data_IF_925428361770
#
_entry.id   IF_925428361770
#
_cell.length_a   1.000
_cell.length_b   1.000
_cell.length_c   1.000
_cell.angle_alpha   90.00
_cell.angle_beta   90.00
_cell.angle_gamma   90.00
#
_symmetry.space_group_name_H-M   'P 1'
#
loop_
_entity.id
_entity.type
_entity.pdbx_description
1 polymer ?
#
# COMPACT_ATOMS: atom_id res chain seq x y z
N UNK A 1 -3.63 9.10 36.67
CA UNK A 1 -4.30 9.81 35.92
C UNK A 1 -3.51 8.77 34.58
N UNK A 2 -4.26 7.81 33.97
CA UNK A 2 -4.01 7.23 32.77
C UNK A 2 -4.64 8.14 31.92
N UNK A 3 -3.43 8.74 30.97
CA UNK A 3 -3.94 9.39 30.09
C UNK A 3 -4.10 8.72 28.67
N UNK A 4 -5.25 8.85 28.10
CA UNK A 4 -5.47 7.92 26.90
C UNK A 4 -5.02 8.09 26.10
N UNK A 5 -4.35 7.41 25.51
CA UNK A 5 -3.88 7.50 24.15
C UNK A 5 -4.69 6.90 23.16
N UNK A 6 -4.85 7.84 21.72
CA UNK A 6 -5.76 7.16 20.62
C UNK A 6 -4.80 6.81 19.84
N UNK A 7 -4.35 5.78 19.70
CA UNK A 7 -3.80 4.97 18.54
C UNK A 7 -4.21 4.22 18.15
N UNK A 8 -4.14 4.60 16.45
CA UNK A 8 -4.26 3.10 15.66
C UNK A 8 -4.23 1.52 15.99
N UNK A 9 -5.06 0.77 15.66
CA UNK A 9 -4.91 -0.48 15.79
C UNK A 9 -3.80 -1.16 15.16
N UNK A 10 -2.79 -2.11 15.56
CA UNK A 10 -1.61 -2.65 14.89
C UNK A 10 -2.64 -3.41 13.37
N UNK A 11 -1.96 -3.11 12.47
CA UNK A 11 -2.61 -3.65 11.06
C UNK A 11 -2.94 -2.40 10.29
N UNK A 12 -3.40 -1.32 11.01
CA UNK A 12 -4.14 -0.45 9.98
C UNK A 12 -3.73 0.31 9.09
N UNK A 13 -2.15 0.18 9.21
CA UNK A 13 -1.33 1.09 8.20
C UNK A 13 -0.88 0.12 7.42
N UNK A 14 -1.09 -0.40 5.85
CA UNK A 14 -1.16 -0.55 5.03
C UNK A 14 -0.19 -0.51 3.78
N UNK A 15 0.40 0.68 3.96
CA UNK A 15 0.99 0.69 2.29
C UNK A 15 2.58 -0.16 2.95
N UNK A 16 3.40 -0.61 3.76
CA UNK A 16 4.34 -1.24 3.36
C UNK A 16 4.43 -2.79 3.43
N UNK A 17 2.77 -2.79 3.07
CA UNK A 17 2.52 -4.19 2.93
C UNK A 17 1.80 -4.29 0.75
N UNK A 18 1.81 -3.20 0.42
CA UNK A 18 0.79 -3.34 -0.63
C UNK A 18 1.97 -4.13 -2.05
N UNK A 19 3.33 -2.72 -1.55
CA UNK A 19 4.33 -3.15 -2.54
C UNK A 19 5.62 -3.61 -1.94
N UNK A 20 6.34 -4.46 -2.70
CA UNK A 20 7.54 -5.44 -2.03
C UNK A 20 8.60 -3.86 -1.79
N UNK A 21 8.82 -4.13 -1.03
CA UNK A 21 10.05 -3.07 0.14
C UNK A 21 11.30 -3.72 -0.63
N UNK A 22 12.35 -2.89 -1.70
CA UNK A 22 13.65 -2.98 -1.87
C UNK A 22 14.90 -2.45 -1.08
N UNK A 23 15.78 -2.65 -0.08
CA UNK A 23 16.23 -2.29 0.59
C UNK A 23 17.67 -1.89 -0.85
N UNK A 24 17.82 -0.85 -0.46
CA UNK A 24 19.24 -0.06 -1.44
C UNK A 24 20.78 0.18 -0.51
N UNK A 25 21.59 -0.24 -0.91
CA UNK A 25 22.92 0.81 -0.16
C UNK A 25 22.82 2.05 -0.72
N UNK A 26 22.49 2.32 -1.73
CA UNK A 26 23.01 4.18 -2.26
C UNK A 26 21.79 4.50 -1.96
N UNK A 27 21.95 5.84 -1.67
CA UNK A 27 20.43 6.89 -1.53
C UNK A 27 19.97 7.46 -3.00
N UNK A 28 20.77 7.16 -3.74
CA UNK A 28 20.27 7.56 -5.22
C UNK A 28 20.55 6.31 -6.23
N UNK A 29 19.86 5.91 -7.08
CA UNK A 29 20.49 4.81 -8.03
C UNK A 29 19.26 5.09 -9.41
N UNK A 30 19.74 4.49 -10.44
CA UNK A 30 18.92 4.09 -11.32
C UNK A 30 18.74 2.57 -11.53
N UNK A 31 17.53 1.91 -11.94
CA UNK A 31 16.65 0.78 -12.44
C UNK A 31 16.51 0.81 -13.78
N UNK A 32 16.77 -0.25 -14.25
CA UNK A 32 16.26 -0.86 -15.65
C UNK A 32 14.65 -1.24 -15.56
N UNK A 33 14.24 -0.57 -16.67
CA UNK A 33 12.68 -0.94 -17.29
C UNK A 33 13.29 -1.33 -18.45
N UNK A 34 12.57 -2.90 -18.56
CA UNK A 34 12.66 -3.68 -19.59
C UNK A 34 11.21 -3.01 -20.54
N UNK A 35 11.48 -2.70 -22.11
CA UNK A 35 10.89 -2.86 -22.95
C UNK A 35 9.67 -3.95 -23.45
N UNK A 36 8.53 -3.76 -23.14
CA UNK A 36 7.63 -4.97 -23.05
C UNK A 36 7.33 -5.40 -24.38
N UNK A 37 7.64 -4.19 -25.69
CA UNK A 37 7.66 -4.82 -26.88
C UNK A 37 8.40 -5.60 -27.61
N UNK A 38 9.70 -5.43 -27.40
CA UNK A 38 10.46 -6.85 -27.52
C UNK A 38 10.20 -7.78 -26.73
N UNK A 39 9.95 -8.02 -25.60
CA UNK A 39 10.34 -9.50 -24.88
C UNK A 39 9.41 -10.10 -25.29
N UNK A 40 7.59 -9.36 -25.36
CA UNK A 40 6.50 -9.81 -25.66
C UNK A 40 6.66 -10.37 -27.47
N UNK A 41 7.18 -10.30 -28.23
CA UNK A 41 7.50 -10.72 -29.68
C UNK A 41 8.52 -12.36 -29.51
N UNK A 42 8.03 -12.74 -30.50
CA UNK A 42 8.53 -13.97 -30.75
C UNK A 42 9.65 -13.85 -31.54
N UNK A 43 11.19 -13.52 -31.08
CA UNK A 43 12.35 -13.57 -31.91
C UNK A 43 12.91 -14.94 -31.86
N UNK A 44 12.14 -16.40 -31.83
CA UNK A 44 12.89 -17.45 -32.27
C UNK A 44 13.08 -17.11 -33.72
N UNK A 45 13.87 -17.43 -34.28
CA UNK A 45 14.55 -18.04 -35.82
C UNK A 45 14.76 -19.38 -35.98
N UNK A 46 14.36 -19.90 -36.67
CA UNK A 46 14.76 -21.17 -37.35
C UNK A 46 16.21 -20.96 -37.57
N UNK A 47 17.06 -21.96 -36.86
CA UNK A 47 18.37 -22.45 -37.18
C UNK A 47 18.47 -22.73 -38.69
N UNK A 48 19.19 -22.28 -39.42
CA UNK A 48 19.96 -22.78 -40.78
C UNK A 48 20.82 -23.80 -40.68
N UNK A 49 20.80 -24.97 -41.15
CA UNK A 49 22.02 -25.87 -41.29
C UNK A 49 23.32 -25.41 -41.62
N UNK A 50 24.07 -25.43 -40.53
CA UNK A 50 25.62 -25.04 -40.60
C UNK A 50 25.50 -23.58 -40.27
N UNK A 51 24.58 -22.56 -39.74
CA UNK A 51 24.52 -21.31 -39.64
C UNK A 51 24.34 -20.96 -38.23
N UNK A 52 24.34 -19.64 -38.32
CA UNK A 52 24.10 -19.06 -36.62
C UNK A 52 22.73 -18.18 -37.09
N UNK A 53 22.26 -18.38 -36.05
CA UNK A 53 20.77 -16.74 -36.09
C UNK A 53 21.56 -15.63 -35.16
N UNK A 54 21.02 -14.94 -35.50
CA UNK A 54 21.79 -13.51 -35.28
C UNK A 54 20.95 -13.60 -33.92
N UNK A 55 21.70 -12.74 -32.34
CA UNK A 55 21.01 -12.88 -31.08
C UNK A 55 20.05 -11.53 -31.34
N UNK A 56 19.15 -12.40 -30.40
CA UNK A 56 17.81 -11.33 -30.24
C UNK A 56 18.58 -10.19 -29.04
N UNK A 57 18.11 -8.46 -29.44
CA UNK A 57 18.62 -7.88 -28.76
C UNK A 57 17.39 -7.07 -27.70
N UNK A 58 17.22 -6.83 -26.61
CA UNK A 58 16.59 -6.27 -25.81
C UNK A 58 17.09 -5.20 -25.42
N UNK A 59 15.73 -3.91 -25.58
CA UNK A 59 16.33 -2.78 -25.08
C UNK A 59 15.82 -2.71 -23.62
N UNK A 60 16.09 -1.65 -22.72
CA UNK A 60 15.59 -1.25 -21.68
C UNK A 60 15.87 0.65 -21.87
N UNK A 61 15.05 1.05 -20.71
CA UNK A 61 14.87 2.59 -20.02
C UNK A 61 15.67 2.42 -18.80
N UNK A 62 16.07 2.94 -18.30
CA UNK A 62 16.52 4.07 -17.16
C UNK A 62 15.95 4.76 -16.34
N UNK A 63 15.17 4.59 -15.33
CA UNK A 63 14.51 6.16 -14.22
C UNK A 63 15.40 5.57 -13.18
N UNK A 64 14.97 6.32 -12.06
CA UNK A 64 16.28 6.91 -11.31
C UNK A 64 15.09 7.16 -10.04
N UNK A 65 15.76 6.49 -8.59
CA UNK A 65 15.12 6.75 -7.33
C UNK A 65 16.15 7.36 -6.30
N UNK A 66 15.30 8.08 -5.90
CA UNK A 66 16.21 8.82 -4.46
C UNK A 66 15.32 8.64 -3.38
N UNK A 67 16.27 8.19 -2.40
CA UNK A 67 15.77 8.37 -0.89
C UNK A 67 15.83 9.53 -0.29
N UNK A 68 14.68 9.89 0.31
CA UNK A 68 14.78 10.90 1.27
C UNK A 68 14.51 10.83 2.96
N UNK A 69 15.26 10.92 3.06
CA UNK A 69 15.38 10.78 4.65
C UNK A 69 14.35 11.58 5.59
N UNK A 70 13.54 11.33 6.11
CA UNK A 70 12.38 11.30 6.84
C UNK A 70 12.54 11.27 8.44
N UNK A 71 12.25 12.36 9.52
CA UNK A 71 13.06 12.05 10.79
C UNK A 71 11.44 12.70 11.71
N UNK A 72 11.18 12.13 12.87
CA UNK A 72 10.44 12.94 14.19
C UNK A 72 11.33 12.52 14.97
N UNK A 73 10.87 13.37 15.91
CA UNK A 73 12.35 13.68 17.68
C UNK A 73 10.94 13.66 18.25
N UNK A 74 10.96 13.03 19.37
CA UNK A 74 9.96 13.29 20.76
C UNK A 74 10.75 13.00 22.16
N UNK A 75 10.68 14.33 22.93
CA UNK A 75 11.47 14.20 23.95
C UNK A 75 10.69 13.37 25.13
N UNK A 76 11.30 12.61 26.34
CA UNK A 76 10.99 12.59 27.30
C UNK A 76 11.57 13.38 28.35
N UNK A 77 11.28 13.80 29.02
CA UNK A 77 11.30 14.39 30.72
C UNK A 77 12.06 13.30 31.71
N UNK A 78 13.35 13.76 32.11
CA UNK A 78 13.89 12.42 32.79
C UNK A 78 13.19 12.76 34.54
N UNK A 79 12.93 13.95 34.54
CA UNK A 79 12.31 14.36 35.76
C UNK A 79 10.53 13.25 36.28
N UNK A 80 9.91 13.49 35.26
CA UNK A 80 8.60 12.78 35.09
C UNK A 80 9.03 11.27 34.95
N UNK A 81 9.62 10.59 34.37
CA UNK A 81 9.65 9.78 34.78
C UNK A 81 10.58 9.06 35.74
N UNK A 82 11.49 9.99 36.22
CA UNK A 82 11.25 9.25 37.60
C UNK A 82 10.34 9.29 39.18
N UNK A 83 9.41 10.35 38.54
CA UNK A 83 8.57 10.21 39.44
C UNK A 83 7.33 9.22 39.46
N UNK A 84 7.60 8.82 37.98
CA UNK A 84 7.02 7.45 37.53
C UNK A 84 7.05 5.90 38.57
N UNK A 85 8.50 5.94 38.60
CA UNK A 85 9.02 4.81 38.95
C UNK A 85 8.86 5.35 40.31
N UNK A 86 9.16 6.21 41.42
CA UNK A 86 9.13 6.41 42.29
C UNK A 86 7.68 6.09 43.10
N UNK A 87 6.44 6.80 42.58
CA UNK A 87 4.95 5.91 42.62
C UNK A 87 5.11 4.60 42.79
N UNK A 88 6.08 3.59 42.18
CA UNK A 88 5.19 2.33 42.16
C UNK A 88 4.50 1.78 41.48
N UNK A 89 4.66 2.94 40.12
CA UNK A 89 3.24 2.36 39.01
C UNK A 89 3.67 1.24 38.35
N UNK A 90 3.37 0.38 38.16
CA UNK A 90 3.33 -0.94 37.32
C UNK A 90 4.52 -0.52 35.92
N UNK A 91 5.44 -1.65 35.67
CA UNK A 91 6.50 -1.13 34.68
C UNK A 91 5.72 -1.76 33.44
N UNK A 92 4.68 -1.07 33.20
CA UNK A 92 3.42 -1.85 32.07
C UNK A 92 3.89 0.11 31.79
N UNK A 93 3.68 1.25 32.56
CA UNK A 93 3.65 2.67 32.38
C UNK A 93 4.97 3.12 32.40
N UNK A 94 5.44 2.84 31.06
CA UNK A 94 7.09 3.63 30.94
C UNK A 94 6.96 4.52 30.20
N UNK A 95 6.82 5.80 30.44
CA UNK A 95 6.49 7.28 29.50
C UNK A 95 7.66 6.49 28.20
N UNK A 96 8.90 5.98 27.82
CA UNK A 96 9.75 5.60 27.19
C UNK A 96 9.03 4.99 26.03
N UNK A 97 8.22 3.92 26.45
CA UNK A 97 7.36 2.99 25.53
C UNK A 97 6.55 3.65 25.01
N UNK A 98 5.87 4.23 25.22
CA UNK A 98 4.65 5.45 24.97
C UNK A 98 4.91 5.92 24.02
N UNK A 99 6.22 6.69 24.26
CA UNK A 99 7.04 7.54 23.14
C UNK A 99 7.36 6.68 22.06
N UNK A 100 7.87 5.84 22.21
CA UNK A 100 8.76 4.68 21.11
C UNK A 100 7.39 4.51 20.11
N UNK A 101 6.08 3.77 20.85
CA UNK A 101 5.20 3.86 19.88
C UNK A 101 4.02 4.82 19.09
N UNK A 102 4.42 5.90 20.16
CA UNK A 102 3.77 6.85 19.29
C UNK A 102 4.47 7.22 18.04
N UNK A 103 6.05 7.78 18.30
CA UNK A 103 7.41 8.02 17.15
C UNK A 103 6.79 6.60 15.58
N UNK A 104 6.54 5.42 16.29
CA UNK A 104 6.19 4.14 15.20
C UNK A 104 5.10 4.78 14.59
N UNK A 105 4.24 5.29 15.34
CA UNK A 105 2.53 5.41 14.60
C UNK A 105 3.21 6.75 13.81
N UNK A 106 3.75 7.44 14.27
CA UNK A 106 3.73 8.52 13.20
C UNK A 106 4.70 8.66 11.96
N UNK A 107 5.83 7.36 11.97
CA UNK A 107 6.47 7.21 10.89
C UNK A 107 5.39 5.96 9.95
N UNK A 108 4.42 5.45 10.36
CA UNK A 108 3.85 4.22 9.62
C UNK A 108 2.11 5.46 9.15
N UNK A 109 2.29 6.06 9.90
CA UNK A 109 0.86 7.00 8.92
C UNK A 109 1.76 8.29 7.84
N UNK A 110 2.99 8.24 8.25
CA UNK A 110 3.72 9.45 7.27
C UNK A 110 3.54 8.40 5.80
N UNK A 111 4.12 7.02 5.91
CA UNK A 111 4.11 6.51 4.75
C UNK A 111 2.78 5.90 4.43
N UNK A 112 2.05 5.49 4.99
CA UNK A 112 0.92 5.64 4.49
C UNK A 112 0.38 7.18 3.59
N UNK A 113 0.56 8.41 4.25
CA UNK A 113 0.46 9.61 3.59
C UNK A 113 1.29 9.20 2.08
N UNK A 114 1.87 9.49 1.90
CA UNK A 114 3.05 9.26 1.38
C UNK A 114 2.61 8.16 0.05
N UNK A 115 2.01 6.67 0.42
CA UNK A 115 1.54 6.16 -0.56
C UNK A 115 0.32 6.44 -0.90
N UNK A 116 -0.56 7.30 -0.55
CA UNK A 116 -1.42 7.77 -1.01
C UNK A 116 -1.90 9.04 -2.20
N UNK A 117 -0.56 9.53 -1.59
CA UNK A 117 -0.22 11.32 -3.26
C UNK A 117 0.69 10.35 -4.09
N UNK A 118 1.29 9.11 -3.80
CA UNK A 118 2.25 8.16 -5.11
C UNK A 118 1.84 7.34 -5.69
N UNK A 119 0.45 6.57 -5.00
CA UNK A 119 -0.06 5.38 -5.65
C UNK A 119 -1.37 5.28 -5.70
N UNK A 120 -2.45 6.10 -4.64
CA UNK A 120 -3.76 5.84 -4.24
C UNK A 120 -4.46 7.45 -4.78
N UNK A 121 -4.15 7.58 -5.92
CA UNK A 121 -4.23 8.53 -6.44
C UNK A 121 -4.85 8.35 -8.03
N UNK A 122 -5.56 8.75 -8.54
CA UNK A 122 -6.11 8.63 -10.60
C UNK A 122 -4.93 9.08 -10.92
N UNK A 123 -4.33 10.55 -10.75
CA UNK A 123 -3.19 10.77 -11.49
C UNK A 123 -2.02 9.98 -11.52
N UNK A 124 -2.47 9.10 -10.66
CA UNK A 124 -0.74 8.38 -10.62
C UNK A 124 -0.46 7.49 -11.70
N UNK A 125 -1.81 6.49 -12.49
CA UNK A 125 -1.81 5.70 -13.33
C UNK A 125 -2.15 5.99 -14.59
N UNK A 126 -1.50 5.79 -15.17
CA UNK A 126 -2.29 5.75 -17.03
C UNK A 126 -3.70 5.02 -17.10
N UNK A 127 -3.95 3.86 -16.46
CA UNK A 127 -5.17 2.93 -16.60
C UNK A 127 -5.94 3.48 -15.57
N UNK A 128 -6.99 4.22 -15.69
CA UNK A 128 -8.07 5.11 -14.66
C UNK A 128 -9.20 4.41 -15.35
N UNK A 129 -10.22 4.21 -14.17
CA UNK A 129 -11.35 3.65 -15.18
C UNK A 129 -12.21 4.42 -13.67
N UNK A 130 -13.48 4.97 -14.48
CA UNK A 130 -13.88 5.97 -13.35
C UNK A 130 -15.44 5.22 -13.02
N UNK A 131 -16.01 5.25 -11.88
CA UNK A 131 -17.63 4.63 -12.00
C UNK A 131 -18.29 5.21 -12.29
N UNK A 132 -19.82 5.04 -12.85
CA UNK A 132 -20.73 5.22 -13.70
C UNK A 132 -21.96 4.86 -13.16
N UNK A 133 -23.05 5.35 -13.09
CA UNK A 133 -24.73 4.32 -13.08
C UNK A 133 -24.82 3.26 -14.08
N UNK A 134 -23.91 3.92 -15.44
CA UNK A 134 -24.30 2.89 -17.02
C UNK A 134 -22.77 3.09 -17.09
N UNK A 135 -22.27 1.77 -17.40
CA UNK A 135 -20.67 2.03 -18.27
C UNK A 135 -21.04 1.89 -19.79
N UNK A 136 -20.84 3.09 -20.31
CA UNK A 136 -20.66 3.23 -21.87
C UNK A 136 -19.45 3.03 -22.56
N UNK A 137 -18.30 2.79 -21.82
CA UNK A 137 -17.05 2.78 -22.34
C UNK A 137 -16.30 1.89 -21.80
N UNK A 138 -15.15 1.51 -22.24
CA UNK A 138 -13.89 0.70 -21.79
C UNK A 138 -13.04 0.97 -20.33
N UNK A 139 -13.68 2.49 -20.29
CA UNK A 139 -12.86 3.30 -19.47
C UNK A 139 -14.08 3.50 -18.32
N UNK A 140 -14.88 2.87 -18.26
CA UNK A 140 -15.89 2.94 -17.03
C UNK A 140 -16.71 1.79 -16.47
N UNK A 141 -17.30 1.91 -15.23
CA UNK A 141 -17.74 0.28 -14.77
C UNK A 141 -19.00 0.91 -13.87
N UNK A 142 -19.33 0.01 -13.25
CA UNK A 142 -20.65 0.36 -12.71
C UNK A 142 -20.39 0.12 -11.71
N UNK A 143 -20.95 1.22 -10.66
CA UNK A 143 -20.94 1.37 -9.58
C UNK A 143 -21.20 0.08 -8.34
N UNK A 144 -20.38 -0.02 -7.58
CA UNK A 144 -20.81 -1.50 -6.85
C UNK A 144 -21.68 -1.30 -5.60
N UNK A 145 -22.31 -0.34 -5.64
CA UNK A 145 -23.61 0.15 -4.92
C UNK A 145 -25.09 -0.39 -5.37
N UNK A 146 -24.70 -0.29 -6.66
CA UNK A 146 -25.75 -1.51 -7.78
C UNK A 146 -26.06 -2.64 -7.70
N UNK A 147 -27.17 -2.85 -6.85
CA UNK A 147 -27.25 -4.08 -6.96
C UNK A 147 -27.31 -5.25 -8.30
N UNK A 148 -27.29 -4.86 -9.08
CA UNK A 148 -27.44 -5.46 -10.53
C UNK A 148 -26.52 -5.56 -11.42
N UNK A 149 -25.15 -4.69 -10.54
CA UNK A 149 -24.35 -4.76 -11.20
C UNK A 149 -23.25 -6.02 -11.05
N UNK A 150 -22.74 -6.21 -12.12
CA UNK A 150 -21.62 -7.71 -12.23
C UNK A 150 -20.92 -7.15 -12.04
N UNK A 151 -20.32 -7.07 -10.43
CA UNK A 151 -19.18 -6.64 -10.07
C UNK A 151 -17.58 -7.96 -10.68
N UNK A 152 -18.22 -9.13 -9.81
CA UNK A 152 -17.21 -10.37 -10.52
C UNK A 152 -17.08 -9.96 -11.97
N UNK A 153 -17.64 -9.89 -13.27
CA UNK A 153 -17.68 -9.60 -14.61
C UNK A 153 -16.68 -8.60 -15.08
N UNK A 154 -17.07 -7.62 -14.22
CA UNK A 154 -15.97 -6.10 -13.91
C UNK A 154 -14.48 -6.20 -13.76
N UNK A 155 -14.27 -7.05 -12.89
CA UNK A 155 -13.16 -6.94 -12.05
C UNK A 155 -12.07 -8.16 -13.96
N UNK A 156 -12.98 -9.37 -13.74
CA UNK A 156 -12.53 -10.10 -14.66
C UNK A 156 -12.22 -9.29 -15.82
N UNK A 157 -12.60 -8.59 -16.24
CA UNK A 157 -12.43 -7.70 -17.42
C UNK A 157 -11.41 -7.10 -17.21
N UNK A 158 -11.29 -6.27 -16.03
CA UNK A 158 -10.04 -5.63 -15.77
C UNK A 158 -8.76 -6.32 -15.68
N UNK A 159 -8.87 -7.82 -15.24
CA UNK A 159 -7.33 -8.52 -14.95
C UNK A 159 -7.38 -9.05 -16.16
N UNK A 160 -7.87 -9.08 -17.43
CA UNK A 160 -7.90 -9.63 -18.63
C UNK A 160 -7.01 -9.01 -19.39
N UNK A 161 -7.48 -7.19 -19.01
CA UNK A 161 -6.74 -5.79 -19.84
C UNK A 161 -5.48 -5.73 -19.25
N UNK A 162 -5.04 -6.12 -17.86
CA UNK A 162 -3.83 -5.92 -17.02
C UNK A 162 -2.74 -7.14 -17.48
N UNK A 163 -3.36 -8.35 -17.99
CA UNK A 163 -2.94 -9.72 -18.23
C UNK A 163 -2.29 -9.43 -19.67
N UNK A 164 -3.41 -8.97 -20.74
CA UNK A 164 -2.96 -8.24 -21.93
C UNK A 164 -1.72 -7.58 -21.71
N UNK A 165 -1.55 -6.30 -21.44
CA UNK A 165 -0.62 -4.93 -21.19
C UNK A 165 0.25 -5.50 -20.18
N UNK A 166 0.51 -5.88 -19.50
CA UNK A 166 1.21 -6.50 -18.26
C UNK A 166 1.97 -7.85 -18.19
N UNK A 167 1.04 -9.29 -19.09
CA UNK A 167 1.89 -10.06 -19.28
C UNK A 167 1.62 -11.01 -17.57
N UNK A 168 0.93 -9.96 -16.80
CA UNK A 168 0.84 -10.90 -15.29
C UNK A 168 -0.61 -10.68 -15.05
N UNK A 169 -0.99 -11.73 -13.82
CA UNK A 169 -2.89 -11.29 -13.56
C UNK A 169 -2.37 -10.67 -12.26
N UNK A 170 -3.09 -9.90 -12.04
CA UNK A 170 -3.44 -8.95 -10.48
C UNK A 170 -3.10 -9.29 -9.59
N UNK A 171 -2.82 -9.59 -8.60
CA UNK A 171 -3.03 -10.81 -7.44
C UNK A 171 -3.05 -9.93 -6.21
N UNK A 172 -3.16 -8.46 -5.95
CA UNK A 172 -3.88 -7.69 -5.21
C UNK A 172 -4.73 -6.32 -5.30
N UNK A 173 -5.22 -6.61 -4.32
CA UNK A 173 -6.53 -5.18 -4.52
C UNK A 173 -6.83 -4.61 -3.33
N UNK A 174 -6.61 -3.42 -3.57
CA UNK A 174 -6.61 -2.39 -2.39
C UNK A 174 -8.14 -1.32 -2.54
N UNK A 175 -8.37 -1.64 -1.28
CA UNK A 175 -10.15 -0.95 -1.48
C UNK A 175 -9.89 0.26 -0.33
N UNK A 176 -10.60 1.73 -0.77
CA UNK A 176 -11.45 2.29 0.40
C UNK A 176 -12.30 1.70 0.97
N UNK A 177 -12.81 2.50 2.38
CA UNK A 177 -13.65 1.92 3.12
C UNK A 177 -15.25 1.53 2.63
N UNK A 178 -15.11 2.94 1.45
CA UNK A 178 -16.51 2.74 0.88
C UNK A 178 -17.13 2.17 0.18
N UNK A 179 -16.32 1.74 -0.81
CA UNK A 179 -16.27 0.78 -1.67
C UNK A 179 -15.96 -0.55 -1.42
N UNK A 180 -15.15 -0.73 -0.20
CA UNK A 180 -15.25 -2.31 0.80
C UNK A 180 -16.77 -2.67 1.01
N UNK A 181 -17.26 -1.61 1.81
CA UNK A 181 -18.35 -1.83 2.22
C UNK A 181 -19.80 -2.16 1.04
N UNK A 182 -19.41 -1.31 -0.19
CA UNK A 182 -20.36 -1.57 -1.19
C UNK A 182 -20.53 -3.13 -1.76
N UNK A 183 -19.16 -3.71 -1.40
CA UNK A 183 -18.72 -4.91 -2.28
C UNK A 183 -19.22 -5.58 -1.42
N UNK A 184 -18.75 -5.78 0.24
CA UNK A 184 -19.32 -6.30 0.95
C UNK A 184 -20.73 -7.01 0.93
N UNK A 185 -21.61 -5.78 0.74
CA UNK A 185 -22.71 -5.99 1.08
C UNK A 185 -23.74 -6.15 0.03
N UNK A 186 -22.69 -6.33 -1.41
CA UNK A 186 -23.55 -6.89 -2.50
C UNK A 186 -24.13 -8.24 -3.05
N UNK A 187 -25.35 -7.92 -3.17
CA UNK A 187 -26.07 -9.46 -3.66
C UNK A 187 -25.82 -10.55 -4.17
N UNK A 188 -24.51 -10.26 -5.26
CA UNK A 188 -23.95 -11.03 -5.96
C UNK A 188 -22.66 -11.63 -4.97
N UNK A 189 -21.66 -10.89 -4.12
CA UNK A 189 -20.92 -11.56 -2.96
C UNK A 189 -21.89 -12.55 -2.21
N UNK A 190 -22.85 -11.61 -1.76
CA UNK A 190 -23.35 -12.75 -0.53
C UNK A 190 -24.28 -14.14 -0.94
N UNK A 191 -24.50 -14.43 -2.38
CA UNK A 191 -25.43 -15.11 -2.79
C UNK A 191 -24.02 -16.18 -2.86
N UNK A 192 -22.77 -15.64 -3.84
CA UNK A 192 -22.35 -16.70 -3.66
C UNK A 192 -21.53 -17.61 -2.49
N UNK A 193 -21.45 -16.64 -1.45
CA UNK A 193 -21.33 -17.15 0.25
C UNK A 193 -22.42 -17.89 0.55
N UNK A 194 -23.68 -17.70 0.52
CA UNK A 194 -25.09 -18.54 0.90
C UNK A 194 -25.22 -19.61 0.00
N UNK A 195 -24.99 -19.91 -1.09
CA UNK A 195 -25.65 -20.56 -2.40
C UNK A 195 -24.82 -22.03 -2.30
N UNK A 196 -23.67 -22.05 -1.69
CA UNK A 196 -22.57 -22.96 -1.49
C UNK A 196 -23.22 -23.76 -0.04
N UNK A 197 -23.83 -23.59 0.34
CA UNK A 197 -24.32 -24.86 1.89
C UNK A 197 -25.34 -24.46 2.72
N UNK A 198 -26.39 -25.58 3.13
CA UNK A 198 -27.65 -25.02 3.67
C UNK A 198 -27.02 -25.01 5.49
N UNK A 199 -25.94 -24.15 6.08
CA UNK A 199 -26.11 -23.81 7.11
C UNK A 199 -26.63 -22.57 7.07
N UNK A 200 -27.51 -22.39 8.18
CA UNK A 200 -27.70 -21.35 8.87
C UNK A 200 -27.09 -20.10 9.71
N UNK A 201 -25.98 -19.87 9.70
CA UNK A 201 -25.17 -19.17 10.05
C UNK A 201 -24.69 -18.48 8.49
N UNK A 202 -25.15 -16.96 8.12
CA UNK A 202 -24.76 -16.02 7.19
C UNK A 202 -23.48 -15.68 7.67
N UNK A 203 -22.76 -16.55 6.35
CA UNK A 203 -21.12 -16.13 6.57
C UNK A 203 -20.73 -14.82 5.95
N UNK A 204 -20.00 -14.18 6.98
CA UNK A 204 -19.48 -12.60 7.20
C UNK A 204 -18.75 -12.68 5.63
N UNK A 205 -18.73 -11.93 4.83
CA UNK A 205 -18.07 -11.69 4.01
C UNK A 205 -16.94 -10.78 3.89
N UNK A 206 -15.73 -11.25 4.22
CA UNK A 206 -14.36 -10.42 5.19
C UNK A 206 -13.72 -10.37 3.56
N UNK A 207 -12.44 -9.75 3.47
CA UNK A 207 -11.89 -9.67 2.74
C UNK A 207 -10.44 -10.89 2.29
N UNK A 208 -10.90 -12.06 2.83
CA UNK A 208 -10.56 -13.36 2.81
C UNK A 208 -11.29 -13.86 1.12
N UNK A 209 -12.61 -13.63 1.81
CA UNK A 209 -13.77 -14.11 1.09
C UNK A 209 -14.25 -12.94 -0.37
N UNK A 210 -13.59 -12.15 -0.19
CA UNK A 210 -13.48 -11.07 -1.12
C UNK A 210 -12.80 -11.52 -2.66
N UNK A 211 -11.35 -11.87 -1.56
CA UNK A 211 -10.21 -12.47 -2.55
C UNK A 211 -10.41 -13.60 -3.15
N UNK A 212 -10.88 -15.09 -2.45
CA UNK A 212 -11.81 -15.65 -3.16
C UNK A 212 -12.13 -15.90 -4.16
N UNK A 213 -13.49 -15.06 -4.07
CA UNK A 213 -14.07 -14.44 -5.20
C UNK A 213 -13.89 -13.97 -6.56
N UNK A 214 -13.15 -13.19 -6.09
CA UNK A 214 -12.32 -12.19 -7.14
C UNK A 214 -11.40 -13.51 -7.63
N UNK A 215 -10.59 -14.03 -7.01
CA UNK A 215 -9.72 -14.84 -7.66
C UNK A 215 -8.26 -13.72 -7.49
N UNK A 216 -8.24 -13.70 -6.22
CA UNK A 216 -6.94 -12.93 -6.04
C UNK A 216 -6.11 -13.25 -5.11
N UNK A 217 -4.87 -13.03 -4.39
CA UNK A 217 -4.13 -13.98 -3.46
C UNK A 217 -4.48 -12.40 -2.05
N UNK A 218 -4.76 -10.95 -2.38
CA UNK A 218 -4.77 -10.33 -1.19
C UNK A 218 -5.63 -9.18 -2.07
N UNK A 219 -6.77 -9.01 -0.25
CA UNK A 219 -7.80 -7.94 -0.61
C UNK A 219 -6.85 -7.11 0.90
N UNK A 220 -6.74 -6.17 0.82
CA UNK A 220 -6.45 -4.72 1.55
C UNK A 220 -7.41 -3.71 1.76
N UNK A 221 -8.08 -3.69 2.57
CA UNK A 221 -9.20 -2.27 2.96
C UNK A 221 -8.30 -1.26 3.49
N UNK A 222 -7.95 0.10 3.43
CA UNK A 222 -7.16 1.25 3.68
C UNK A 222 -7.88 1.94 4.90
N UNK A 223 -7.87 1.65 6.23
CA UNK A 223 -8.42 1.73 7.30
C UNK A 223 -7.55 3.41 7.70
N UNK A 224 -6.15 3.66 7.52
CA UNK A 224 -5.54 4.61 8.14
C UNK A 224 -6.80 6.05 7.80
N UNK A 225 -6.49 6.37 8.78
CA UNK A 225 -6.99 7.82 9.35
C UNK A 225 -5.88 8.81 9.93
N UNK A 226 -6.18 10.17 9.62
CA UNK A 226 -5.44 11.30 10.35
C UNK A 226 -6.63 12.33 10.57
N UNK A 227 -5.92 13.34 11.42
CA UNK A 227 -6.28 14.64 11.77
C UNK A 227 -6.03 15.78 10.67
N UNK A 228 -6.92 16.47 10.06
CA UNK A 228 -7.05 17.90 9.07
C UNK A 228 -6.75 18.84 9.39
N UNK A 229 -7.37 19.15 10.90
CA UNK A 229 -7.26 20.26 11.57
C UNK A 229 -6.36 20.83 11.90
N UNK A 230 -5.83 21.51 12.05
CA UNK A 230 -4.84 22.84 12.36
C UNK A 230 -4.31 22.80 13.61
N UNK A 231 -2.99 22.70 14.09
CA UNK A 231 -2.72 22.40 15.52
C UNK A 231 -3.72 23.89 16.55
N UNK A 232 -4.25 23.28 17.66
CA UNK A 232 -4.75 23.97 18.28
C UNK A 232 -6.36 23.81 17.85
N UNK A 233 -6.96 23.98 17.15
CA UNK A 233 -8.12 23.52 16.52
C UNK A 233 -8.73 22.32 16.95
N UNK A 234 -10.32 22.10 16.63
CA UNK A 234 -11.42 21.06 17.25
C UNK A 234 -10.78 19.88 16.07
N UNK A 235 -10.12 18.58 16.13
CA UNK A 235 -9.74 17.39 15.46
C UNK A 235 -10.70 17.23 14.12
N UNK A 236 -10.73 17.31 13.35
CA UNK A 236 -11.20 17.11 11.89
C UNK A 236 -10.31 15.65 11.31
N UNK A 237 -11.27 14.63 11.41
CA UNK A 237 -10.63 13.28 11.61
C UNK A 237 -11.29 12.87 9.71
N UNK A 238 -9.89 12.62 9.64
CA UNK A 238 -10.26 12.12 7.82
C UNK A 238 -9.75 10.78 7.65
N UNK A 239 -10.00 9.85 6.29
CA UNK A 239 -9.52 8.91 6.03
C UNK A 239 -8.00 9.34 5.32
N UNK A 240 -6.73 8.79 5.32
CA UNK A 240 -5.87 9.50 4.44
C UNK A 240 -6.13 8.56 3.06
N UNK A 241 -6.69 7.81 2.74
CA UNK A 241 -7.12 7.21 1.51
C UNK A 241 -8.14 7.50 0.92
N UNK A 242 -8.43 7.77 -0.17
CA UNK A 242 -9.82 8.00 -0.37
C UNK A 242 -10.95 6.38 -0.64
N UNK A 243 -11.84 7.23 0.29
CA UNK A 243 -12.69 5.79 0.63
C UNK A 243 -13.72 5.53 -0.38
N UNK A 244 -13.48 6.27 -1.52
CA UNK A 244 -14.56 5.95 -2.53
C UNK A 244 -13.88 5.73 -4.29
N UNK A 245 -12.35 5.05 -3.52
CA UNK A 245 -11.41 4.36 -4.54
C UNK A 245 -10.94 3.17 -4.16
N UNK A 246 -10.76 2.44 -5.51
CA UNK A 246 -10.27 1.45 -5.31
C UNK A 246 -8.68 1.27 -6.40
N UNK A 247 -7.52 0.36 -6.17
CA UNK A 247 -6.58 0.12 -6.72
C UNK A 247 -6.48 -1.53 -7.08
N UNK A 248 -6.18 -1.70 -8.36
CA UNK A 248 -6.06 -3.09 -8.79
C UNK A 248 -4.51 -3.45 -9.30
N UNK A 249 -3.84 -3.95 -8.94
CA UNK A 249 -2.53 -4.27 -9.34
C UNK A 249 -1.97 -5.95 -9.33
N UNK A 250 -0.78 -5.64 -9.72
CA UNK A 250 0.14 -6.93 -9.73
C UNK A 250 1.62 -6.74 -8.81
N UNK A 251 2.00 -6.88 -7.69
CA UNK A 251 2.92 -6.73 -7.08
C UNK A 251 3.37 -8.04 -6.33
N UNK A 252 4.70 -8.70 -6.58
CA UNK A 252 5.71 -10.14 -6.10
C UNK A 252 5.10 -9.71 -4.72
N UNK A 253 5.52 -10.44 -4.22
CA UNK A 253 5.93 -11.18 -2.28
C UNK A 253 7.23 -10.70 -2.81
N UNK A 254 7.84 -11.27 -3.43
CA UNK A 254 9.35 -11.37 -2.91
C UNK A 254 10.15 -10.54 -4.06
N UNK A 255 11.14 -10.00 -3.44
CA UNK A 255 11.80 -8.87 -4.74
C UNK A 255 12.74 -9.72 -5.07
N UNK A 256 12.34 -9.85 -6.93
CA UNK A 256 13.41 -10.14 -7.88
C UNK A 256 14.02 -9.25 -8.54
N UNK A 257 15.07 -9.12 -9.28
CA UNK A 257 15.79 -8.29 -10.81
C UNK A 257 14.82 -8.21 -11.44
N UNK A 258 14.33 -9.50 -12.35
CA UNK A 258 13.54 -9.67 -13.13
C UNK A 258 12.00 -9.91 -13.09
N UNK A 259 11.51 -10.21 -11.86
CA UNK A 259 9.99 -9.51 -11.90
C UNK A 259 9.13 -8.36 -11.29
N UNK A 260 8.18 -8.15 -12.46
CA UNK A 260 7.71 -6.91 -12.86
C UNK A 260 6.96 -6.54 -11.42
N UNK A 261 6.81 -5.51 -11.12
CA UNK A 261 6.03 -5.03 -10.18
C UNK A 261 5.26 -3.76 -10.85
N UNK A 262 4.01 -3.53 -10.28
CA UNK A 262 3.49 -2.20 -10.49
C UNK A 262 4.09 -0.69 -9.51
N UNK A 263 4.77 -0.93 -8.73
CA UNK A 263 5.54 -0.65 -8.04
C UNK A 263 6.52 -1.07 -7.13
N UNK A 264 7.23 -0.55 -6.58
CA UNK A 264 8.31 -0.78 -5.71
C UNK A 264 8.70 0.44 -4.16
N UNK A 265 8.39 0.14 -3.22
CA UNK A 265 9.65 0.94 -2.17
C UNK A 265 11.09 0.84 -2.10
N UNK A 266 11.74 1.60 -2.55
CA UNK A 266 12.97 1.83 -2.08
C UNK A 266 13.55 1.80 -0.31
N UNK A 267 14.16 1.75 0.05
CA UNK A 267 14.55 1.88 1.36
C UNK A 267 15.85 1.79 1.46
N UNK A 268 16.54 3.26 1.57
CA UNK A 268 17.89 3.05 1.93
C UNK A 268 18.49 2.80 3.22
N UNK A 269 19.61 1.80 3.19
CA UNK A 269 20.00 0.99 4.71
C UNK A 269 21.28 1.86 5.04
N UNK A 270 20.92 2.75 5.53
CA UNK A 270 21.76 3.87 6.08
C UNK A 270 22.22 3.35 7.41
N UNK A 271 21.39 2.72 7.58
CA UNK A 271 21.48 2.54 9.37
C UNK A 271 21.60 0.55 9.44
N UNK A 272 22.15 0.34 8.78
CA UNK A 272 22.55 -1.35 8.89
C UNK A 272 22.08 -2.27 8.77
N UNK A 273 20.48 -1.94 8.82
CA UNK A 273 19.61 -3.39 8.55
C UNK A 273 18.31 -3.78 7.87
N UNK A 274 18.66 -3.30 6.77
CA UNK A 274 17.83 -3.45 5.24
C UNK A 274 15.87 -3.34 6.19
N UNK A 275 15.70 -1.94 6.98
CA UNK A 275 14.68 -2.11 7.62
C UNK A 275 14.09 -0.73 7.50
N UNK A 276 12.93 -0.49 6.96
CA UNK A 276 12.32 0.92 6.42
C UNK A 276 12.36 1.89 7.44
N UNK A 277 12.55 1.73 8.51
CA UNK A 277 12.36 2.56 9.81
C UNK A 277 13.07 2.24 10.33
N UNK A 278 14.58 3.05 11.23
CA UNK A 278 15.16 2.79 12.56
C UNK A 278 14.79 3.51 13.86
N UNK A 279 14.81 3.26 14.86
CA UNK A 279 14.73 4.24 16.13
C UNK A 279 16.27 4.12 16.95
N UNK A 280 16.17 5.41 17.24
CA UNK A 280 17.37 5.61 18.22
C UNK A 280 16.95 6.37 19.39
N UNK A 281 17.80 6.08 19.85
CA UNK A 281 17.58 6.92 21.75
C UNK A 281 19.37 8.48 21.69
N UNK A 282 19.12 8.84 22.37
CA UNK A 282 20.22 9.91 23.07
C UNK A 282 19.73 10.83 23.89
N UNK A 283 20.30 11.10 24.89
CA UNK A 283 20.34 12.17 25.62
C UNK A 283 20.49 13.47 25.35
N UNK A 284 19.87 13.98 26.05
CA UNK A 284 19.63 15.51 25.44
C UNK A 284 20.75 16.64 26.17
N UNK A 285 20.92 17.78 25.40
CA UNK A 285 21.93 19.04 25.86
C UNK A 285 21.76 18.59 26.84
N UNK A 286 23.19 19.10 27.66
CA UNK A 286 24.04 19.01 29.42
C UNK A 286 22.74 20.22 30.06
N UNK A 287 22.16 19.87 30.90
CA UNK A 287 21.29 20.43 31.61
C UNK A 287 19.66 20.62 31.49
N UNK A 288 19.62 19.52 30.51
CA UNK A 288 18.14 19.76 30.00
C UNK A 288 17.35 18.56 30.98
N UNK A 289 17.87 17.73 31.12
CA UNK A 289 17.63 16.22 31.67
C UNK A 289 16.19 15.72 31.10
N UNK A 290 16.49 15.34 30.03
CA UNK A 290 15.72 14.89 28.75
C UNK A 290 16.80 13.66 28.18
N UNK A 291 15.65 12.93 27.55
CA UNK A 291 16.22 11.81 26.47
C UNK A 291 15.65 12.03 25.51
N UNK A 292 15.87 11.44 24.32
CA UNK A 292 15.24 11.76 23.12
C UNK A 292 15.34 11.07 22.33
N UNK A 293 13.79 10.25 22.07
CA UNK A 293 13.65 9.07 21.14
C UNK A 293 13.29 9.73 19.36
N UNK A 294 14.12 9.23 18.75
CA UNK A 294 14.33 9.52 17.16
C UNK A 294 13.58 8.39 16.44
N UNK A 295 12.57 8.61 15.63
CA UNK A 295 12.88 7.89 14.43
C UNK A 295 13.18 8.40 13.37
N UNK A 296 13.90 7.51 12.31
CA UNK A 296 14.44 7.82 11.14
C UNK A 296 13.70 6.86 9.67
N UNK A 297 13.62 7.26 8.69
CA UNK A 297 13.27 6.53 7.66
C UNK A 297 14.08 6.81 6.13
N UNK A 298 14.26 6.38 5.14
CA UNK A 298 14.82 6.64 3.98
C UNK A 298 14.20 5.99 2.95
N UNK A 299 13.29 6.55 2.05
CA UNK A 299 12.27 5.57 1.71
C UNK A 299 12.08 6.48 0.17
N UNK A 300 11.66 6.20 -0.97
CA UNK A 300 11.36 6.64 -2.03
C UNK A 300 10.10 5.70 -2.66
N UNK A 301 9.16 5.65 -2.86
CA UNK A 301 7.90 5.01 -3.87
C UNK A 301 7.96 5.41 -4.79
N UNK A 302 8.03 4.39 -6.17
CA UNK A 302 8.23 4.65 -7.60
C UNK A 302 7.37 3.76 -8.13
N UNK A 303 6.36 3.95 -9.04
CA UNK A 303 5.33 3.41 -9.62
C UNK A 303 6.54 2.88 -10.95
N UNK A 304 6.70 1.60 -11.04
CA UNK A 304 7.29 1.01 -12.38
C UNK A 304 6.94 0.62 -13.55
N UNK A 305 5.27 0.19 -13.54
CA UNK A 305 4.66 -0.06 -14.64
C UNK A 305 2.83 0.61 -14.24
N UNK A 306 2.70 1.41 -15.53
CA UNK A 306 1.42 1.13 -15.70
C UNK A 306 0.69 0.35 -16.39
N UNK A 307 1.02 -0.66 -17.05
CA UNK A 307 0.27 -2.07 -17.30
C UNK A 307 -0.23 -3.14 -16.39
N UNK A 308 0.62 -2.67 -15.08
CA UNK A 308 0.43 -3.80 -14.25
C UNK A 308 -0.62 -3.24 -13.06
N UNK A 309 -1.70 -2.02 -13.08
CA UNK A 309 -2.27 -1.69 -12.26
C UNK A 309 -3.00 -1.26 -13.01
N UNK A 310 -5.00 -1.14 -12.64
CA UNK A 310 -5.71 -0.63 -12.59
C UNK A 310 -6.29 0.47 -11.69
N UNK A 311 -6.75 2.05 -12.03
CA UNK A 311 -7.26 2.63 -10.74
C UNK A 311 -8.64 2.42 -11.22
N UNK A 312 -9.10 2.93 -9.67
CA UNK A 312 -10.78 2.71 -10.09
C UNK A 312 -11.02 3.66 -9.24
N UNK A 313 -11.60 5.01 -9.76
CA UNK A 313 -12.45 6.49 -9.06
C UNK A 313 -13.64 6.60 -9.25
N UNK A 314 -14.32 6.76 -7.79
CA UNK A 314 -15.96 6.64 -8.30
C UNK A 314 -16.82 5.38 -7.75
N UNK A 315 -15.88 4.19 -7.12
CA UNK A 315 -16.59 3.17 -6.88
C UNK A 315 -18.02 2.64 -5.86
N UNK A 316 -18.41 4.03 -5.62
CA UNK A 316 -19.56 4.25 -5.08
C UNK A 316 -20.56 5.38 -5.56
N UNK A 317 -22.02 5.24 -5.55
CA UNK A 317 -22.45 6.71 -6.10
C UNK A 317 -22.41 7.42 -4.62
N UNK A 318 -22.61 8.79 -5.03
CA UNK A 318 -22.98 9.80 -4.00
C UNK A 318 -23.94 9.89 -3.22
#
# INVERSE_FOLDING_TARGET
NMAMSYFQAPGMNVAPSIFPILPVHASTGSYYIFNKEEIAKDQVKRKPKFGAVQPAVFSHSDDTYKCEVDQIIVGVDNITALDYQRTGAPATIDPRRAKVKQVSEQMNLHLDMVFANKFFNADAWANVKTGEATASTSKQFVHFDDANADIVGQFDEMKKEILLNGRRMPNKLCLGYRSYKAIKNHPQFLERVTGSGSTPNPALVNEQVIAAVLGLEEVKVLYATYNAAEIGQKADMKFVFDDNSALLTYAPKEVDLEEPSAGYIYTWDMLGNGQWMATSQYDGPGGSHSEFIEGLMATDMKKTSDDLATFLSGCVSE
#
